data_IF_980010122620
#
_entry.id   IF_980010122620
#
_cell.length_a   1.000
_cell.length_b   1.000
_cell.length_c   1.000
_cell.angle_alpha   90.00
_cell.angle_beta   90.00
_cell.angle_gamma   90.00
#
_symmetry.space_group_name_H-M   'P 1'
#
loop_
_entity.id
_entity.type
_entity.pdbx_description
1 polymer ?
#
# COMPACT_ATOMS: atom_id res chain seq x y z
N UNK A 1 22.03 -3.36 0.54
CA UNK A 1 20.63 -3.18 0.13
C UNK A 1 19.75 -4.25 0.96
N UNK A 2 18.72 -3.85 1.33
CA UNK A 2 17.93 -4.99 2.26
C UNK A 2 16.78 -5.54 0.87
N UNK A 3 16.66 -7.13 1.12
CA UNK A 3 16.40 -7.40 0.16
C UNK A 3 14.97 -8.03 0.56
N UNK A 4 13.70 -7.97 0.02
CA UNK A 4 12.29 -8.45 0.52
C UNK A 4 12.49 -9.48 -0.30
N UNK A 5 11.42 -10.45 0.72
CA UNK A 5 10.92 -11.58 0.41
C UNK A 5 9.93 -12.04 0.57
N UNK A 6 8.60 -11.12 0.74
CA UNK A 6 7.13 -10.85 0.74
C UNK A 6 6.81 -10.09 -0.08
N UNK A 7 5.75 -9.44 -0.53
CA UNK A 7 5.17 -8.89 -1.11
C UNK A 7 3.73 -8.58 -0.97
N UNK A 8 2.82 -7.11 -0.87
CA UNK A 8 1.83 -7.44 -1.43
C UNK A 8 1.35 -6.02 -1.99
N UNK A 9 0.62 -6.38 -2.94
CA UNK A 9 0.06 -5.46 -4.29
C UNK A 9 -1.07 -5.48 -3.71
N UNK A 10 -1.80 -4.23 -3.62
CA UNK A 10 -2.93 -3.90 -2.84
C UNK A 10 -3.08 -2.42 -4.44
N UNK A 11 -4.83 -2.78 -4.57
CA UNK A 11 -5.81 -1.67 -5.55
C UNK A 11 -6.29 -0.90 -4.40
N UNK A 12 -6.43 0.23 -4.53
CA UNK A 12 -7.67 1.28 -4.21
C UNK A 12 -8.51 1.85 -5.64
N UNK A 13 -9.29 1.16 -5.49
CA UNK A 13 -10.29 1.86 -6.81
C UNK A 13 -11.71 2.53 -6.17
N UNK A 14 -11.42 3.96 -6.98
CA UNK A 14 -12.03 5.36 -6.15
C UNK A 14 -13.01 5.27 -7.19
N UNK A 15 -13.95 5.87 -6.63
CA UNK A 15 -15.48 6.54 -7.47
C UNK A 15 -15.45 7.72 -7.84
N UNK A 16 -14.22 8.70 -7.93
CA UNK A 16 -14.37 9.79 -9.38
C UNK A 16 -12.46 9.70 -9.19
N UNK A 17 -12.40 10.54 -10.08
CA UNK A 17 -10.86 10.74 -10.15
C UNK A 17 -10.21 12.07 -9.48
N UNK A 18 -11.43 12.78 -8.97
CA UNK A 18 -10.90 13.73 -7.84
C UNK A 18 -11.13 12.67 -6.66
N UNK A 19 -11.92 12.07 -6.17
CA UNK A 19 -11.66 11.27 -4.80
C UNK A 19 -10.19 10.25 -5.03
N UNK A 20 -9.73 9.91 -5.99
CA UNK A 20 -8.43 9.37 -6.52
C UNK A 20 -7.26 9.96 -5.82
N UNK A 21 -7.33 11.31 -6.45
CA UNK A 21 -5.87 12.57 -6.26
C UNK A 21 -6.20 12.70 -4.86
N UNK A 22 -7.12 12.82 -3.99
CA UNK A 22 -6.98 13.67 -2.54
C UNK A 22 -7.08 12.42 -2.10
N UNK A 23 -7.38 11.04 -2.10
CA UNK A 23 -7.95 10.04 -1.38
C UNK A 23 -6.03 8.99 -1.32
N UNK A 24 -5.66 9.69 -2.81
CA UNK A 24 -3.81 8.96 -2.38
C UNK A 24 -3.54 10.08 -2.24
N UNK A 25 -3.76 11.19 -1.80
CA UNK A 25 -2.75 12.27 -0.90
C UNK A 25 -2.60 11.90 0.63
N UNK A 26 -4.25 11.48 1.13
CA UNK A 26 -4.69 11.62 2.54
C UNK A 26 -3.64 9.88 2.48
N UNK A 27 -3.98 9.16 1.62
CA UNK A 27 -3.59 7.80 2.12
C UNK A 27 -1.33 7.48 2.56
N UNK A 28 -1.28 8.89 1.23
CA UNK A 28 -0.13 8.79 1.55
C UNK A 28 0.69 9.98 3.31
N UNK A 29 -0.33 10.63 3.42
CA UNK A 29 -0.20 11.15 4.57
C UNK A 29 -0.02 10.24 5.71
N UNK A 30 -1.12 9.39 5.74
CA UNK A 30 -1.02 8.65 7.14
C UNK A 30 0.01 7.82 6.99
N UNK A 31 0.40 6.71 5.66
CA UNK A 31 1.63 6.11 5.34
C UNK A 31 3.07 7.02 6.35
N UNK A 32 3.06 8.08 5.81
CA UNK A 32 4.49 8.81 6.41
C UNK A 32 4.53 9.17 7.81
N UNK A 33 3.06 9.30 8.12
CA UNK A 33 2.84 9.63 9.89
C UNK A 33 3.51 8.23 10.47
N UNK A 34 2.95 6.83 9.67
CA UNK A 34 3.47 5.82 10.63
C UNK A 34 5.07 5.46 9.92
N UNK A 35 5.54 5.83 9.34
CA UNK A 35 7.01 5.56 8.37
C UNK A 35 7.72 4.53 9.41
N UNK A 36 8.02 5.57 10.64
CA UNK A 36 8.71 4.68 11.78
C UNK A 36 8.37 3.56 12.29
N UNK A 37 7.18 2.83 12.08
CA UNK A 37 5.96 1.99 12.51
C UNK A 37 6.23 1.05 11.94
N UNK A 38 6.12 1.24 10.47
CA UNK A 38 6.35 0.20 9.49
C UNK A 38 7.76 0.19 9.05
N UNK A 39 8.86 1.02 9.42
CA UNK A 39 9.91 0.51 9.37
C UNK A 39 10.84 -0.12 10.52
N UNK A 40 10.17 -0.01 11.75
CA UNK A 40 10.85 -0.74 12.97
C UNK A 40 10.15 -2.86 12.67
N UNK A 41 8.66 -2.46 11.98
CA UNK A 41 7.97 -3.75 11.85
C UNK A 41 8.56 -4.64 10.23
N UNK A 42 9.89 -4.06 9.94
CA UNK A 42 10.43 -4.45 8.89
C UNK A 42 9.75 -4.58 7.14
N UNK A 43 8.84 -3.31 7.29
CA UNK A 43 8.36 -3.02 5.66
C UNK A 43 10.09 -2.59 5.16
N UNK A 44 9.96 -2.45 3.90
CA UNK A 44 11.10 -2.26 3.40
C UNK A 44 11.18 -1.11 2.27
N UNK A 45 10.05 -1.20 1.55
CA UNK A 45 9.64 -0.33 0.13
C UNK A 45 8.01 -0.27 0.34
N UNK A 46 7.68 1.03 -0.18
CA UNK A 46 6.17 1.34 -0.53
C UNK A 46 6.17 1.95 -1.94
N UNK A 47 5.88 1.08 -2.89
CA UNK A 47 5.80 2.07 -4.30
C UNK A 47 3.83 2.18 -4.43
N UNK A 48 3.82 3.60 -4.88
CA UNK A 48 2.33 3.80 -5.56
C UNK A 48 2.00 4.49 -7.11
N UNK A 49 1.43 3.86 -7.39
CA UNK A 49 1.51 4.09 -8.95
C UNK A 49 -0.36 4.37 -9.22
N UNK A 50 -0.29 5.18 -10.13
CA UNK A 50 -1.94 5.18 -11.16
C UNK A 50 -1.75 4.23 -12.16
N UNK A 51 -3.01 3.53 -12.41
CA UNK A 51 -3.27 2.53 -12.87
C UNK A 51 -3.97 3.50 -14.01
N UNK A 52 -3.12 3.27 -15.54
CA UNK A 52 -3.43 3.99 -16.52
C UNK A 52 -4.28 3.66 -17.57
N UNK A 53 -4.21 2.10 -17.91
CA UNK A 53 -4.25 1.18 -18.17
C UNK A 53 -6.27 0.37 -18.74
N UNK A 54 -6.73 1.17 -17.75
CA UNK A 54 -8.11 0.72 -17.46
C UNK A 54 -9.11 1.89 -17.56
N UNK A 55 -9.71 2.24 -18.62
CA UNK A 55 -10.84 2.71 -18.69
C UNK A 55 -12.39 2.95 -18.13
N UNK A 56 -12.43 4.73 -17.35
CA UNK A 56 -13.72 4.10 -16.67
C UNK A 56 -13.08 3.99 -14.99
N UNK A 57 -11.55 3.00 -14.73
CA UNK A 57 -11.43 2.87 -13.36
C UNK A 57 -10.72 3.76 -12.78
N UNK A 58 -10.58 4.70 -11.52
CA UNK A 58 -10.16 5.01 -11.04
C UNK A 58 -9.15 4.72 -9.84
N UNK A 59 -8.10 4.27 -10.06
CA UNK A 59 -7.55 2.91 -9.31
C UNK A 59 -5.73 3.20 -9.25
N UNK A 60 -5.55 3.14 -7.80
CA UNK A 60 -4.35 3.05 -7.33
C UNK A 60 -3.53 1.75 -6.64
N UNK A 61 -2.26 1.45 -7.62
CA UNK A 61 -1.38 0.09 -7.08
C UNK A 61 -0.50 0.77 -6.15
N UNK A 62 -0.62 -0.13 -4.95
CA UNK A 62 0.36 0.32 -3.72
C UNK A 62 1.07 -1.52 -3.80
N UNK A 63 2.51 -1.19 -4.07
CA UNK A 63 2.90 -2.74 -3.89
C UNK A 63 4.20 -2.14 -2.58
N UNK A 64 4.15 -3.31 -1.76
CA UNK A 64 4.53 -3.24 -0.48
C UNK A 64 5.59 -4.23 -0.55
N UNK A 65 6.94 -3.79 -0.14
CA UNK A 65 7.50 -5.33 -0.16
C UNK A 65 8.42 -5.36 1.82
N UNK A 66 8.41 -6.88 1.74
CA UNK A 66 8.71 -6.78 3.69
C UNK A 66 10.25 -7.55 3.42
N UNK A 67 10.85 -7.51 4.54
CA UNK A 67 11.82 -8.12 4.60
C UNK A 67 11.97 -9.86 4.44
N UNK A 68 11.09 -9.95 5.24
CA UNK A 68 10.52 -11.69 6.08
C UNK A 68 8.88 -11.46 6.09
N UNK A 69 8.31 -13.30 6.31
CA UNK A 69 7.10 -13.17 6.46
C UNK A 69 6.78 -12.98 8.45
N UNK A 70 7.63 -12.51 9.14
CA UNK A 70 7.17 -11.97 10.18
C UNK A 70 6.96 -10.25 10.31
N UNK A 71 7.85 -9.98 9.41
CA UNK A 71 7.31 -8.31 8.96
C UNK A 71 6.07 -7.95 8.61
N UNK A 72 5.65 -8.86 7.27
CA UNK A 72 4.36 -9.25 6.69
C UNK A 72 3.47 -9.45 7.97
N UNK A 73 3.66 -9.74 8.59
CA UNK A 73 2.79 -9.97 9.54
C UNK A 73 2.30 -8.89 10.43
N UNK A 74 3.80 -8.44 11.28
CA UNK A 74 3.41 -7.55 11.86
C UNK A 74 2.60 -5.80 11.54
N UNK A 75 2.90 -5.65 9.91
CA UNK A 75 2.27 -4.74 9.32
C UNK A 75 1.10 -4.67 9.12
N UNK A 76 0.07 -6.19 9.65
CA UNK A 76 -1.43 -6.01 8.93
C UNK A 76 -1.70 -5.37 10.55
N UNK A 77 -1.33 -5.57 11.65
CA UNK A 77 -2.12 -4.35 12.51
C UNK A 77 -1.79 -3.28 12.03
N UNK A 78 -0.75 -2.38 11.98
CA UNK A 78 -0.03 -1.14 11.25
C UNK A 78 -1.40 -0.90 10.12
N UNK A 79 -1.64 -1.63 9.21
CA UNK A 79 -2.39 -1.55 8.59
C UNK A 79 -3.69 -0.85 8.97
N UNK A 80 -4.33 -2.06 9.83
CA UNK A 80 -5.67 -1.45 10.49
C UNK A 80 -5.78 -0.34 11.08
N UNK A 81 -4.44 0.28 11.59
CA UNK A 81 -4.39 1.41 12.19
C UNK A 81 -4.30 2.34 11.22
N UNK A 82 -3.96 2.18 9.81
CA UNK A 82 -3.62 3.36 9.11
C UNK A 82 -4.83 3.54 8.34
N UNK A 83 -5.73 2.16 8.04
CA UNK A 83 -7.24 2.48 7.54
C UNK A 83 -7.95 3.11 8.32
N UNK A 84 -7.81 2.85 9.59
CA UNK A 84 -9.05 3.70 10.25
C UNK A 84 -8.34 5.61 10.51
N UNK A 85 -7.45 5.55 10.36
CA UNK A 85 -6.83 7.22 10.29
C UNK A 85 -7.71 7.46 9.10
N UNK A 86 -7.51 6.71 7.83
CA UNK A 86 -7.93 7.14 6.77
C UNK A 86 -9.47 7.08 6.55
N UNK A 87 -10.06 6.49 6.87
CA UNK A 87 -11.57 6.47 7.33
C UNK A 87 -11.97 7.73 7.56
N UNK A 88 -11.75 8.59 8.40
CA UNK A 88 -11.62 9.51 8.79
C UNK A 88 -11.81 10.71 7.93
N UNK A 89 -11.36 10.31 5.96
CA UNK A 89 -11.87 11.22 5.80
C UNK A 89 -13.01 11.12 4.95
N UNK A 90 -13.84 9.91 4.98
CA UNK A 90 -15.06 9.26 4.67
C UNK A 90 -15.03 9.30 2.91
N UNK A 91 -13.47 9.19 2.27
CA UNK A 91 -13.85 9.09 1.17
C UNK A 91 -13.58 7.46 0.92
N UNK A 92 -14.79 6.78 -0.01
CA UNK A 92 -14.89 5.75 -0.37
C UNK A 92 -13.97 4.74 -0.97
N UNK A 93 -13.83 4.05 -0.59
CA UNK A 93 -12.28 3.04 -1.45
C UNK A 93 -13.26 1.44 -1.32
N UNK A 94 -12.76 0.80 -2.23
CA UNK A 94 -12.58 -0.38 -2.84
C UNK A 94 -10.97 -0.75 -2.51
N UNK A 95 -10.76 -2.21 -1.57
CA UNK A 95 -9.44 -2.19 -1.42
C UNK A 95 -9.23 -3.71 -1.68
N UNK A 96 -8.39 -4.43 -2.74
CA UNK A 96 -8.23 -5.74 -3.13
C UNK A 96 -6.46 -6.08 -2.54
N UNK A 97 -6.19 -6.50 -1.93
CA UNK A 97 -4.85 -7.07 -1.65
C UNK A 97 -4.78 -8.40 -2.51
N UNK A 98 -3.81 -8.22 -2.96
CA UNK A 98 -2.72 -9.72 -3.15
C UNK A 98 -1.88 -9.74 -2.47
N UNK A 99 -0.98 -11.36 -2.25
CA UNK A 99 0.17 -11.49 -1.60
C UNK A 99 1.09 -12.32 -2.24
N UNK A 100 2.44 -12.17 -2.19
CA UNK A 100 3.09 -13.02 -2.36
C UNK A 100 4.31 -13.00 -1.82
N UNK A 101 4.89 -14.58 -2.06
CA UNK A 101 6.47 -14.79 -1.58
C UNK A 101 7.12 -14.54 -2.69
N UNK A 102 8.49 -14.04 -2.80
CA UNK A 102 9.24 -13.86 -3.85
C UNK A 102 9.64 -14.71 -3.92
N UNK A 103 9.47 -14.69 -5.29
CA UNK A 103 10.46 -16.42 -5.90
C UNK A 103 11.65 -16.10 -6.55
N UNK A 104 11.32 -14.90 -7.97
CA UNK A 104 12.72 -14.14 -8.20
C UNK A 104 12.20 -13.02 -8.44
N UNK A 105 14.08 -12.03 -8.50
CA UNK A 105 14.68 -11.08 -8.17
C UNK A 105 15.53 -10.26 -8.84
N UNK A 106 15.05 -9.88 -9.96
CA UNK A 106 16.32 -9.23 -10.70
C UNK A 106 16.29 -8.04 -11.06
N UNK A 107 17.87 -7.53 -10.63
CA UNK A 107 18.10 -5.99 -10.79
C UNK A 107 18.92 -6.19 -12.09
N UNK A 108 18.25 -4.94 -13.05
CA UNK A 108 18.92 -4.18 -13.81
C UNK A 108 20.02 -2.98 -14.07
#
# INVERSE_FOLDING_TARGET
MIKSKIMSYITQDFQSKSDLIVGGEEWQKVVLNMQSKFAEAGAVRQTVSQVFNKDGIQRLGNLWEYIDEKAFVDCQLLFREAEQQFNKTEIPQKLFSNRGVILYDVYF
#
